data_IF_149961915445
#
_entry.id   IF_149961915445
#
_cell.length_a   1.000
_cell.length_b   1.000
_cell.length_c   1.000
_cell.angle_alpha   90.00
_cell.angle_beta   90.00
_cell.angle_gamma   90.00
#
_symmetry.space_group_name_H-M   'P 1'
#
loop_
_entity.id
_entity.type
_entity.pdbx_description
1 polymer ?
#
# COMPACT_ATOMS: atom_id res chain seq x y z
N UNK A 1 18.01 6.11 -6.75
CA UNK A 1 17.36 5.17 -5.74
C UNK A 1 17.50 3.76 -5.66
N UNK A 2 18.10 3.49 -4.15
CA UNK A 2 18.17 2.00 -4.16
C UNK A 2 17.77 0.70 -4.47
N UNK A 3 18.02 0.07 -5.51
CA UNK A 3 17.58 -1.01 -6.06
C UNK A 3 16.87 -1.53 -5.08
N UNK A 4 17.71 -2.15 -4.27
CA UNK A 4 17.28 -3.17 -3.15
C UNK A 4 16.36 -2.48 -2.28
N UNK A 5 15.89 -1.35 -1.96
CA UNK A 5 15.05 -0.59 -1.26
C UNK A 5 13.71 -1.00 -1.87
N UNK A 6 13.95 -0.82 -3.11
CA UNK A 6 12.24 -0.71 -4.39
C UNK A 6 12.05 -2.76 -4.27
N UNK A 7 13.21 -3.64 -4.03
CA UNK A 7 12.81 -5.00 -3.83
C UNK A 7 12.17 -4.83 -2.82
N UNK A 8 12.28 -4.47 -1.44
CA UNK A 8 12.05 -4.92 -0.26
C UNK A 8 10.51 -3.75 -0.29
N UNK A 9 10.58 -2.95 -0.56
CA UNK A 9 8.67 -2.48 -0.85
C UNK A 9 8.30 -3.37 -1.54
N UNK A 10 8.44 -3.76 -2.69
CA UNK A 10 7.74 -4.26 -3.39
C UNK A 10 7.23 -6.12 -2.73
N UNK A 11 8.24 -6.79 -1.88
CA UNK A 11 7.97 -7.86 -0.92
C UNK A 11 7.24 -7.48 0.11
N UNK A 12 7.18 -6.60 0.42
CA UNK A 12 6.29 -5.81 1.81
C UNK A 12 5.05 -6.07 1.06
N UNK A 13 4.48 -5.34 -0.26
CA UNK A 13 3.56 -5.13 -0.50
C UNK A 13 2.78 -6.58 -1.32
N UNK A 14 3.56 -7.38 -1.57
CA UNK A 14 3.34 -8.63 -1.67
C UNK A 14 2.22 -9.62 -0.67
N UNK A 15 3.43 -9.60 0.28
CA UNK A 15 3.08 -9.92 1.51
C UNK A 15 1.73 -9.76 2.14
N UNK A 16 1.91 -8.10 2.65
CA UNK A 16 0.67 -7.34 2.98
C UNK A 16 -1.30 -7.76 1.85
N UNK A 17 -0.58 -8.11 0.98
CA UNK A 17 -1.76 -8.11 -0.25
C UNK A 17 -2.00 -9.71 -0.24
N UNK A 18 -1.16 -10.94 0.22
CA UNK A 18 -1.20 -12.43 0.05
C UNK A 18 -2.26 -12.38 1.77
N UNK A 19 -1.88 -11.70 2.92
CA UNK A 19 -2.56 -12.00 3.78
C UNK A 19 -4.17 -11.56 4.09
N UNK A 20 -4.14 -10.28 3.50
CA UNK A 20 -5.30 -9.76 3.30
C UNK A 20 -6.14 -10.79 2.03
N UNK A 21 -5.38 -11.59 1.48
CA UNK A 21 -6.73 -12.63 0.35
C UNK A 21 -6.92 -13.46 0.93
N UNK A 22 -5.63 -14.02 2.18
CA UNK A 22 -5.86 -15.51 3.37
C UNK A 22 -7.89 -15.38 3.60
N UNK A 23 -7.70 -13.88 3.99
CA UNK A 23 -9.27 -13.92 4.48
C UNK A 23 -10.23 -13.00 3.45
N UNK A 24 -9.93 -13.44 2.36
CA UNK A 24 -10.64 -13.10 0.96
C UNK A 24 -10.96 -11.71 0.84
N UNK A 25 -9.94 -11.28 1.31
CA UNK A 25 -10.07 -9.59 1.19
C UNK A 25 -9.10 -9.20 -0.26
N UNK A 26 -9.37 -8.54 -0.85
CA UNK A 26 -8.42 -7.60 -2.01
C UNK A 26 -8.28 -5.80 -2.05
N UNK A 27 -7.19 -5.47 -1.57
CA UNK A 27 -7.22 -3.98 -2.25
C UNK A 27 -8.28 -3.44 -3.29
N UNK A 28 -8.61 -2.52 -2.57
CA UNK A 28 -9.41 -1.31 -3.47
C UNK A 28 -8.29 -1.00 -4.31
N UNK A 29 -9.01 -0.27 -5.70
CA UNK A 29 -8.24 0.01 -7.09
C UNK A 29 -7.29 1.47 -6.24
N UNK A 30 -7.99 2.19 -5.48
CA UNK A 30 -7.19 3.15 -4.68
C UNK A 30 -6.03 2.60 -4.12
N UNK A 31 -6.59 1.81 -2.88
CA UNK A 31 -5.29 1.08 -2.54
C UNK A 31 -3.94 0.20 -2.96
N UNK A 32 -4.36 -0.19 -3.82
CA UNK A 32 -3.70 -0.88 -4.90
C UNK A 32 -2.74 0.17 -6.00
N UNK A 33 -3.01 1.22 -6.66
CA UNK A 33 -2.34 1.95 -6.91
C UNK A 33 -1.29 2.85 -5.82
N UNK A 34 -1.89 3.38 -4.74
CA UNK A 34 -0.72 3.35 -3.01
C UNK A 34 -0.03 2.87 -2.88
N UNK A 35 -0.47 1.45 -3.13
CA UNK A 35 0.89 0.57 -2.54
C UNK A 35 1.74 0.19 -3.82
N UNK A 36 1.48 0.45 -5.23
CA UNK A 36 2.53 0.63 -6.50
C UNK A 36 3.37 1.89 -5.84
N UNK A 37 3.08 3.07 -5.62
CA UNK A 37 3.76 4.12 -5.61
C UNK A 37 4.56 3.88 -4.54
N UNK A 38 4.40 3.17 -3.36
CA UNK A 38 4.86 2.97 -2.01
C UNK A 38 6.10 2.07 -2.83
N UNK A 39 6.15 1.26 -3.42
CA UNK A 39 6.30 -0.10 -3.89
C UNK A 39 7.88 0.57 -4.84
N UNK A 40 7.36 1.59 -5.51
CA UNK A 40 8.07 2.20 -6.33
C UNK A 40 8.85 3.54 -5.88
N UNK A 41 8.75 4.09 -4.42
CA UNK A 41 8.95 4.61 -3.63
C UNK A 41 8.77 6.34 -4.34
N UNK A 42 7.84 6.60 -5.37
CA UNK A 42 7.20 7.53 -5.21
C UNK A 42 6.39 8.33 -3.78
N UNK A 43 5.95 7.56 -2.64
CA UNK A 43 5.69 8.06 -1.76
C UNK A 43 6.38 7.38 -0.82
N UNK A 44 6.75 7.95 0.70
CA UNK A 44 6.96 7.51 1.83
C UNK A 44 5.98 6.20 2.79
N UNK A 45 6.20 5.36 3.73
CA UNK A 45 5.46 4.76 4.54
C UNK A 45 4.29 5.56 5.49
N UNK A 46 5.01 6.64 5.30
CA UNK A 46 3.77 7.90 6.29
C UNK A 46 2.58 8.28 5.39
N UNK A 47 3.00 8.79 4.28
CA UNK A 47 2.10 9.59 2.71
C UNK A 47 1.25 8.19 2.47
N UNK A 48 1.92 7.37 2.67
CA UNK A 48 0.82 5.76 2.22
C UNK A 48 0.10 5.67 3.40
N UNK A 49 0.37 5.70 4.64
CA UNK A 49 -0.31 5.67 5.49
C UNK A 49 -1.69 6.39 6.06
N UNK A 50 -1.41 7.97 5.93
CA UNK A 50 -2.20 8.86 5.66
C UNK A 50 -3.61 9.27 4.87
N UNK A 51 -2.77 9.17 3.36
CA UNK A 51 -3.96 8.90 2.27
C UNK A 51 -4.47 7.37 2.37
N UNK A 52 -4.22 6.40 2.83
CA UNK A 52 -5.40 5.35 3.95
C UNK A 52 -6.34 5.64 4.83
N UNK A 53 -5.69 6.43 5.94
CA UNK A 53 -6.69 6.85 7.25
C UNK A 53 -7.12 7.92 5.94
N UNK A 54 -7.01 8.75 5.60
CA UNK A 54 -7.90 10.36 4.73
C UNK A 54 -9.02 9.47 4.13
N UNK A 55 -8.72 8.62 3.26
CA UNK A 55 -9.59 7.86 2.49
C UNK A 55 -10.93 6.96 3.09
N UNK A 56 -10.41 6.48 4.20
CA UNK A 56 -11.44 5.52 4.34
C UNK A 56 -12.12 6.23 5.76
N UNK A 57 -11.64 7.12 6.90
CA UNK A 57 -11.92 7.86 8.24
C UNK A 57 -13.22 9.05 7.11
N UNK A 58 -12.72 9.88 6.19
CA UNK A 58 -13.76 10.91 5.65
C UNK A 58 -14.62 9.50 4.98
N UNK A 59 -14.86 8.65 4.70
CA UNK A 59 -15.98 7.71 3.66
C UNK A 59 -16.93 7.50 4.86
N UNK A 60 -16.93 7.56 6.66
CA UNK A 60 -17.33 7.33 7.50
C UNK A 60 -18.22 8.60 8.15
N UNK A 61 -18.07 9.45 7.71
CA UNK A 61 -19.18 10.62 7.83
C UNK A 61 -20.19 11.23 7.37
#
# INVERSE_FOLDING_TARGET
>A
MNENLRLVRQKLVEFAVGIAAIDGGKPSAFTQNLLNQYANGQVSSSELKQAIVEKYTRASQ
#
